data_IF_552695972807
#
_entry.id   IF_552695972807
#
_cell.length_a   1.000
_cell.length_b   1.000
_cell.length_c   1.000
_cell.angle_alpha   90.00
_cell.angle_beta   90.00
_cell.angle_gamma   90.00
#
_symmetry.space_group_name_H-M   'P 1'
#
loop_
_entity.id
_entity.type
_entity.pdbx_description
1 polymer ?
#
# COMPACT_ATOMS: atom_id res chain seq x y z
N UNK A 1 -52.41 -10.13 -3.44
CA UNK A 1 -50.77 -10.41 -2.53
C UNK A 1 -49.86 -9.78 -3.01
N UNK A 2 -49.27 -8.90 -2.09
CA UNK A 2 -47.69 -8.14 -3.06
C UNK A 2 -46.51 -9.10 -3.32
N UNK A 3 -45.89 -8.89 -4.66
CA UNK A 3 -45.26 -9.82 -5.05
C UNK A 3 -44.06 -9.33 -4.38
N UNK A 4 -43.61 -10.63 -3.48
CA UNK A 4 -42.27 -10.45 -2.46
C UNK A 4 -40.20 -10.06 -3.26
N UNK A 5 -40.59 -8.75 -3.47
CA UNK A 5 -39.27 -8.68 -4.18
C UNK A 5 -38.24 -8.65 -2.54
N UNK A 6 -37.09 -9.70 -3.56
CA UNK A 6 -35.99 -9.94 -2.99
C UNK A 6 -35.69 -8.75 -2.64
N UNK A 7 -35.02 -8.05 -1.22
CA UNK A 7 -34.35 -6.88 -1.35
C UNK A 7 -32.76 -7.02 -1.74
N UNK A 8 -32.21 -6.62 -2.35
CA UNK A 8 -30.95 -6.40 -2.29
C UNK A 8 -30.03 -5.86 -1.61
N UNK A 9 -29.24 -7.09 -0.45
CA UNK A 9 -28.42 -6.74 0.18
C UNK A 9 -27.31 -6.44 -0.39
N UNK A 10 -26.94 -5.50 -0.18
CA UNK A 10 -25.76 -4.72 -0.33
C UNK A 10 -24.86 -4.24 0.61
N UNK A 11 -23.41 -4.62 0.38
CA UNK A 11 -22.91 -4.30 1.86
C UNK A 11 -21.49 -3.89 1.01
N UNK A 12 -20.75 -2.67 1.87
CA UNK A 12 -19.39 -2.65 1.74
C UNK A 12 -18.38 -3.21 2.78
N UNK A 13 -17.28 -3.67 1.94
CA UNK A 13 -15.98 -4.20 2.45
C UNK A 13 -15.13 -2.80 3.37
N UNK A 14 -15.47 -3.02 4.09
CA UNK A 14 -14.44 -1.89 4.98
C UNK A 14 -13.07 -2.63 5.01
N UNK A 15 -12.95 -3.74 5.74
CA UNK A 15 -12.09 -4.20 5.99
C UNK A 15 -11.55 -5.21 5.71
N UNK A 16 -10.49 -6.04 5.73
CA UNK A 16 -9.90 -7.04 5.54
C UNK A 16 -8.47 -7.66 5.80
N UNK A 17 -8.51 -8.20 7.06
CA UNK A 17 -7.14 -9.03 7.47
C UNK A 17 -6.47 -9.63 6.46
N UNK A 18 -5.32 -9.79 6.29
CA UNK A 18 -4.65 -10.86 5.00
C UNK A 18 -3.13 -11.12 5.96
N UNK A 19 -2.88 -12.19 5.89
CA UNK A 19 -1.86 -13.24 6.26
C UNK A 19 -0.79 -12.06 5.77
N UNK A 20 0.65 -11.74 6.15
CA UNK A 20 2.16 -11.59 5.95
C UNK A 20 2.60 -12.69 5.01
N UNK A 21 2.59 -11.92 3.54
CA UNK A 21 3.33 -12.71 2.50
C UNK A 21 4.74 -12.72 2.26
N UNK A 22 5.53 -13.69 2.01
CA UNK A 22 6.80 -13.36 2.07
C UNK A 22 7.34 -12.30 0.82
N UNK A 23 8.71 -11.94 1.86
CA UNK A 23 9.36 -10.57 1.26
C UNK A 23 9.61 -10.64 -0.33
N UNK A 24 9.03 -9.35 -0.76
CA UNK A 24 8.56 -9.21 -2.58
C UNK A 24 7.98 -9.23 -2.94
N UNK A 25 6.64 -9.74 -2.02
CA UNK A 25 4.88 -10.24 -2.30
C UNK A 25 4.16 -8.98 -2.25
N UNK A 26 3.37 -8.52 -2.90
CA UNK A 26 2.16 -7.65 -2.02
C UNK A 26 1.20 -8.42 -2.18
N UNK A 27 -0.16 -8.02 -1.48
CA UNK A 27 -1.47 -8.30 -1.68
C UNK A 27 -2.08 -6.77 -2.99
N UNK A 28 -2.75 -7.31 -4.12
CA UNK A 28 -3.24 -7.08 -4.73
C UNK A 28 -4.70 -6.98 -4.68
N UNK A 29 -5.11 -5.82 -4.49
CA UNK A 29 -7.20 -5.60 -4.42
C UNK A 29 -7.61 -4.85 -4.78
N UNK A 30 -6.83 -4.64 -6.56
CA UNK A 30 -7.57 -3.83 -7.12
C UNK A 30 -8.68 -4.48 -7.78
N UNK A 31 -8.66 -6.26 -7.81
CA UNK A 31 -10.11 -6.41 -8.03
C UNK A 31 -11.25 -7.05 -7.24
N UNK A 32 -10.62 -6.61 -5.80
CA UNK A 32 -11.54 -7.38 -4.78
C UNK A 32 -13.20 -6.52 -5.28
N UNK A 33 -13.53 -5.23 -5.03
CA UNK A 33 -14.85 -4.75 -5.60
C UNK A 33 -15.59 -4.72 -6.78
N UNK A 34 -14.40 -5.63 -8.01
CA UNK A 34 -14.90 -5.87 -9.53
C UNK A 34 -15.42 -7.55 -8.93
N UNK A 35 -14.03 -8.07 -8.66
CA UNK A 35 -14.57 -9.75 -9.11
C UNK A 35 -14.16 -10.46 -7.67
N UNK A 36 -14.13 -9.87 -6.88
CA UNK A 36 -14.27 -10.33 -5.15
C UNK A 36 -13.04 -10.93 -4.83
N UNK A 37 -11.46 -10.80 -5.97
CA UNK A 37 -10.84 -11.59 -5.69
C UNK A 37 -9.62 -11.07 -5.61
N UNK A 38 -8.22 -11.47 -4.52
CA UNK A 38 -7.36 -10.52 -3.85
C UNK A 38 -6.37 -11.38 -4.59
N UNK A 39 -5.04 -11.04 -5.04
CA UNK A 39 -3.93 -12.15 -5.37
C UNK A 39 -2.75 -11.36 -4.84
N UNK A 40 -2.12 -12.17 -4.34
CA UNK A 40 -0.55 -12.02 -4.04
C UNK A 40 0.42 -11.65 -5.44
N UNK A 41 1.11 -10.29 -5.70
CA UNK A 41 1.66 -9.87 -7.17
C UNK A 41 3.25 -9.76 -6.37
N UNK A 42 3.99 -9.76 -7.11
CA UNK A 42 5.28 -9.09 -7.27
C UNK A 42 5.62 -7.77 -6.51
N UNK A 43 6.11 -7.42 -5.73
CA UNK A 43 6.25 -5.71 -5.37
C UNK A 43 6.82 -5.23 -6.63
N UNK A 44 6.44 -4.39 -6.78
CA UNK A 44 7.01 -3.50 -8.01
C UNK A 44 7.96 -2.50 -7.48
N UNK A 45 9.16 -2.92 -8.36
CA UNK A 45 10.61 -2.41 -8.03
C UNK A 45 11.01 -0.97 -8.10
N UNK A 46 9.59 -0.64 -8.95
CA UNK A 46 9.83 1.14 -8.59
C UNK A 46 9.78 1.34 -7.27
N UNK A 47 9.14 0.95 -5.99
CA UNK A 47 8.74 1.12 -5.02
C UNK A 47 9.98 1.26 -3.71
N UNK A 48 11.07 -0.34 -4.45
CA UNK A 48 12.20 -0.57 -4.16
C UNK A 48 13.25 0.88 -4.36
N UNK A 49 13.39 1.50 -5.87
CA UNK A 49 14.09 2.31 -6.05
C UNK A 49 13.74 3.69 -5.81
N UNK A 50 12.53 4.09 -5.41
CA UNK A 50 11.88 5.07 -4.82
C UNK A 50 12.45 5.23 -3.31
N UNK A 51 12.34 3.92 -2.34
CA UNK A 51 12.84 3.60 -0.90
C UNK A 51 13.91 4.15 -1.22
N UNK A 52 15.41 3.92 -1.61
CA UNK A 52 16.34 3.82 -2.17
C UNK A 52 16.44 5.34 -2.42
N UNK A 53 15.96 5.75 -3.55
CA UNK A 53 16.31 7.29 -3.52
C UNK A 53 16.02 8.18 -2.50
N UNK A 54 14.61 8.16 -2.09
CA UNK A 54 14.79 8.99 -0.52
C UNK A 54 15.28 8.74 0.64
N UNK A 55 16.23 7.38 1.00
CA UNK A 55 16.99 7.45 1.97
C UNK A 55 18.24 8.00 1.32
N UNK A 56 18.48 7.75 0.19
CA UNK A 56 19.49 8.91 -0.51
C UNK A 56 19.46 10.22 -0.14
N UNK A 57 18.06 10.71 -0.61
CA UNK A 57 17.86 11.84 -0.89
C UNK A 57 18.39 12.11 1.16
N UNK A 58 17.92 12.15 2.02
CA UNK A 58 17.88 11.99 3.35
C UNK A 58 19.02 12.17 3.54
N UNK A 59 20.20 11.46 3.68
CA UNK A 59 21.39 11.17 3.67
C UNK A 59 21.93 12.05 3.02
N UNK A 60 22.10 13.14 1.93
CA UNK A 60 22.57 13.78 0.83
C UNK A 60 22.17 14.64 1.58
N UNK A 61 20.91 15.82 2.49
CA UNK A 61 20.47 16.29 2.83
C UNK A 61 21.11 16.65 4.30
N UNK A 62 21.07 15.50 5.33
CA UNK A 62 21.80 15.33 6.76
C UNK A 62 23.23 15.50 6.49
N UNK A 63 24.05 15.32 4.96
CA UNK A 63 25.17 15.89 4.63
C UNK A 63 25.85 16.86 4.84
N UNK A 64 24.56 17.52 3.94
CA UNK A 64 24.62 19.17 3.76
C UNK A 64 24.18 20.03 4.70
N UNK A 65 23.64 19.54 5.83
CA UNK A 65 22.66 20.28 6.60
C UNK A 65 24.67 21.24 7.92
N UNK A 66 24.84 22.51 7.21
CA UNK A 66 25.87 23.63 7.87
C UNK A 66 25.83 23.60 8.96
N UNK A 67 24.33 23.97 9.37
CA UNK A 67 24.25 23.85 10.62
C UNK A 67 24.67 23.50 11.95
N UNK A 68 25.49 22.74 11.79
CA UNK A 68 26.21 21.87 12.89
C UNK A 68 27.42 22.59 12.85
N UNK A 69 27.82 23.50 12.31
CA UNK A 69 29.22 24.42 12.22
C UNK A 69 29.16 25.54 13.32
N UNK A 70 28.05 25.74 13.66
CA UNK A 70 27.99 26.75 14.45
C UNK A 70 28.01 26.99 15.66
N UNK A 71 29.14 26.32 16.45
CA UNK A 71 29.39 26.38 17.67
C UNK A 71 31.06 27.16 17.37
N UNK A 72 31.45 27.89 18.57
CA UNK A 72 30.21 29.07 19.65
C UNK A 72 30.08 30.62 19.36
#
# INVERSE_FOLDING_TARGET
MPPQGWGTLAATLEEVELPSLDPGLAWDASGLHETGRITAVPQPSALAVLGLGLAAALVHCWRQDPARTQEP
#
